data_IF_847308639219
#
_entry.id   IF_847308639219
#
_cell.length_a   1.000
_cell.length_b   1.000
_cell.length_c   1.000
_cell.angle_alpha   90.00
_cell.angle_beta   90.00
_cell.angle_gamma   90.00
#
_symmetry.space_group_name_H-M   'P 1'
#
loop_
_entity.id
_entity.type
_entity.pdbx_description
1 polymer ?
#
# COMPACT_ATOMS: atom_id res chain seq x y z
N UNK A 1 -36.92 12.88 -2.06
CA UNK A 1 -36.22 14.03 -1.85
C UNK A 1 -36.32 14.80 -1.07
N UNK A 2 -34.94 15.05 -0.63
CA UNK A 2 -34.93 15.99 1.08
C UNK A 2 -35.00 16.86 0.53
N UNK A 3 -35.73 17.95 1.11
CA UNK A 3 -35.51 19.54 0.42
C UNK A 3 -34.42 20.28 1.34
N UNK A 4 -33.47 19.48 2.05
CA UNK A 4 -32.87 20.24 3.24
C UNK A 4 -31.26 20.96 2.11
N UNK A 5 -31.24 22.18 2.07
CA UNK A 5 -29.91 22.27 1.39
C UNK A 5 -28.73 21.70 2.51
N UNK A 6 -28.00 20.74 1.67
CA UNK A 6 -26.77 20.42 2.46
C UNK A 6 -25.89 21.26 3.15
N UNK A 7 -26.37 21.82 4.30
CA UNK A 7 -25.82 22.07 5.71
C UNK A 7 -24.60 21.41 6.41
N UNK A 8 -23.30 22.02 6.25
CA UNK A 8 -22.27 21.16 7.14
C UNK A 8 -22.74 20.71 8.53
N UNK A 9 -22.54 19.94 8.90
CA UNK A 9 -22.64 19.82 10.79
C UNK A 9 -22.38 20.97 11.40
N UNK A 10 -23.37 21.24 12.55
CA UNK A 10 -22.87 22.39 13.04
C UNK A 10 -21.75 22.44 13.82
N UNK A 11 -20.99 23.57 13.85
CA UNK A 11 -19.47 24.07 14.15
C UNK A 11 -19.17 23.08 15.40
N UNK A 12 -20.37 23.54 16.31
CA UNK A 12 -20.24 22.87 17.78
C UNK A 12 -19.91 21.20 18.02
N UNK A 13 -21.16 20.82 17.24
CA UNK A 13 -20.83 19.57 16.96
C UNK A 13 -19.52 18.51 16.41
N UNK A 14 -19.29 19.41 15.32
CA UNK A 14 -18.23 18.66 14.82
C UNK A 14 -16.88 19.20 15.95
N UNK A 15 -16.99 20.58 16.36
CA UNK A 15 -15.94 20.49 17.57
C UNK A 15 -15.83 19.36 18.92
N UNK A 16 -17.27 19.12 19.18
CA UNK A 16 -17.38 17.86 20.38
C UNK A 16 -17.06 17.00 20.02
N UNK A 17 -17.24 16.31 18.42
CA UNK A 17 -16.57 15.02 17.71
C UNK A 17 -14.97 15.01 17.62
N UNK A 18 -14.62 16.17 17.28
CA UNK A 18 -12.97 16.37 17.37
C UNK A 18 -12.06 16.25 18.51
N UNK A 19 -13.10 17.02 19.73
CA UNK A 19 -12.66 16.65 20.63
C UNK A 19 -12.75 15.27 22.02
N UNK A 20 -13.60 14.49 21.35
CA UNK A 20 -13.77 13.29 21.88
C UNK A 20 -12.93 12.39 20.71
N UNK A 21 -12.41 12.39 20.10
CA UNK A 21 -11.86 11.42 18.93
C UNK A 21 -10.37 10.93 19.82
N UNK A 22 -9.33 11.87 19.92
CA UNK A 22 -8.53 11.38 20.89
C UNK A 22 -8.37 10.29 22.45
N UNK A 23 -9.50 10.81 22.94
CA UNK A 23 -10.37 9.45 23.64
C UNK A 23 -10.16 8.43 23.35
N UNK A 24 -11.35 8.26 22.04
CA UNK A 24 -12.04 7.29 21.73
C UNK A 24 -11.20 6.84 21.24
N UNK A 25 -9.53 7.11 20.25
CA UNK A 25 -8.48 6.87 20.09
C UNK A 25 -8.10 5.86 21.17
N UNK A 26 -7.74 6.76 22.10
CA UNK A 26 -6.90 5.74 23.57
C UNK A 26 -7.78 5.01 23.72
N UNK A 27 -8.85 4.34 24.00
CA UNK A 27 -9.92 3.78 24.61
C UNK A 27 -9.94 2.21 23.56
N UNK A 28 -9.97 2.54 22.62
CA UNK A 28 -9.74 1.63 20.98
C UNK A 28 -8.23 1.32 21.38
N UNK A 29 -7.15 1.99 21.39
CA UNK A 29 -5.51 1.44 21.33
C UNK A 29 -5.47 0.73 22.84
N UNK A 30 -6.09 1.08 24.17
CA UNK A 30 -5.94 0.12 25.23
C UNK A 30 -7.06 -1.61 24.99
N UNK A 31 -8.48 -1.24 24.26
CA UNK A 31 -9.26 -2.59 24.29
C UNK A 31 -8.24 -3.27 23.43
N UNK A 32 -7.43 -2.94 22.08
CA UNK A 32 -6.37 -3.61 21.51
C UNK A 32 -5.13 -4.44 22.04
N UNK A 33 -4.74 -3.07 23.11
CA UNK A 33 -3.97 -3.97 23.90
C UNK A 33 -3.54 -5.19 24.74
N UNK A 34 -5.63 -5.31 25.21
CA UNK A 34 -5.43 -6.30 25.92
C UNK A 34 -5.76 -7.65 25.11
N UNK A 35 -5.97 -7.71 23.58
CA UNK A 35 -6.36 -8.77 22.83
C UNK A 35 -5.43 -9.54 22.35
N UNK A 36 -5.37 -11.14 22.62
CA UNK A 36 -4.10 -11.79 22.87
C UNK A 36 -3.74 -11.83 21.11
N UNK A 37 -2.10 -12.47 21.61
CA UNK A 37 -1.63 -12.43 19.60
C UNK A 37 -2.64 -13.47 19.02
N UNK A 38 -3.16 -14.32 19.71
CA UNK A 38 -3.94 -15.32 18.67
C UNK A 38 -5.52 -14.43 17.63
N UNK A 39 -5.99 -13.45 18.25
CA UNK A 39 -6.67 -12.61 17.73
C UNK A 39 -6.07 -11.94 16.53
N UNK A 40 -5.36 -11.73 16.38
CA UNK A 40 -4.48 -10.87 15.14
C UNK A 40 -4.57 -12.16 14.50
N UNK A 41 -3.60 -13.28 14.39
CA UNK A 41 -4.09 -14.60 13.30
C UNK A 41 -5.13 -15.16 13.32
N UNK A 42 -6.07 -14.73 13.27
CA UNK A 42 -7.43 -15.19 13.63
C UNK A 42 -7.80 -15.60 12.06
N UNK A 43 -7.63 -14.21 10.83
CA UNK A 43 -7.79 -14.59 9.96
C UNK A 43 -6.27 -13.43 9.11
N UNK A 44 -6.11 -13.79 7.74
CA UNK A 44 -5.42 -13.17 7.09
C UNK A 44 -5.49 -11.81 6.81
N UNK A 45 -7.03 -11.32 7.00
CA UNK A 45 -7.09 -9.91 7.30
C UNK A 45 -6.88 -9.11 8.40
N UNK A 46 -6.66 -9.87 9.45
CA UNK A 46 -6.52 -9.86 10.48
C UNK A 46 -5.29 -9.38 10.74
N UNK A 47 -4.12 -10.25 10.17
CA UNK A 47 -2.79 -10.30 10.49
C UNK A 47 -2.26 -9.41 9.23
N UNK A 48 -2.60 -9.35 8.57
CA UNK A 48 -2.65 -7.96 7.69
C UNK A 48 -2.52 -7.19 8.37
N UNK A 49 -3.90 -6.46 9.14
CA UNK A 49 -3.75 -5.36 9.66
C UNK A 49 -2.93 -5.10 10.85
N UNK A 50 -2.58 -6.41 11.68
CA UNK A 50 -1.37 -5.70 12.58
C UNK A 50 0.12 -6.20 11.60
N UNK A 51 0.35 -6.11 10.89
CA UNK A 51 1.54 -6.59 9.79
C UNK A 51 1.47 -4.13 9.60
N UNK A 52 0.44 -4.20 8.88
CA UNK A 52 0.34 -2.63 9.10
C UNK A 52 0.46 -1.39 10.07
N UNK A 53 0.15 -2.20 11.37
CA UNK A 53 0.78 -1.67 13.04
C UNK A 53 2.06 -1.38 12.64
N UNK A 54 2.87 -2.05 12.02
CA UNK A 54 4.42 -2.09 12.84
C UNK A 54 4.84 -1.02 11.37
N UNK A 55 4.19 -0.06 10.85
CA UNK A 55 4.37 1.01 9.76
C UNK A 55 4.44 2.14 10.54
N UNK A 56 3.69 2.19 11.69
CA UNK A 56 3.77 3.20 12.88
C UNK A 56 4.71 2.98 13.73
N UNK A 57 5.77 2.67 13.54
CA UNK A 57 7.15 2.94 14.43
C UNK A 57 7.72 4.13 14.29
N UNK A 58 8.55 4.11 15.53
CA UNK A 58 9.01 5.58 16.01
C UNK A 58 11.00 5.07 15.45
N UNK A 59 10.83 5.68 14.31
CA UNK A 59 12.24 6.04 13.30
C UNK A 59 13.59 6.99 13.93
N UNK A 60 13.37 6.74 14.61
CA UNK A 60 14.80 7.71 15.74
C UNK A 60 16.04 7.59 15.43
N UNK A 61 16.81 7.75 16.38
CA UNK A 61 17.97 7.87 16.53
C UNK A 61 18.57 6.35 16.17
N UNK A 62 19.61 6.29 15.13
CA UNK A 62 20.19 4.84 14.52
C UNK A 62 19.55 4.56 13.11
N UNK A 63 18.26 5.37 12.46
CA UNK A 63 17.68 4.92 11.78
C UNK A 63 18.60 5.81 10.08
N UNK A 64 18.22 6.01 9.06
CA UNK A 64 18.14 6.69 7.79
C UNK A 64 17.38 8.30 8.05
N UNK A 65 18.34 9.07 8.06
CA UNK A 65 17.58 10.63 8.13
C UNK A 65 16.12 10.86 7.89
N UNK A 66 16.21 10.14 6.43
CA UNK A 66 14.77 10.93 5.53
C UNK A 66 13.67 10.03 6.45
N UNK A 67 13.99 8.43 7.29
CA UNK A 67 12.97 8.08 8.06
C UNK A 67 12.75 8.48 9.32
N UNK A 68 13.79 9.44 9.96
CA UNK A 68 13.47 10.61 10.91
C UNK A 68 12.63 11.84 10.77
N UNK A 69 11.99 11.84 9.64
CA UNK A 69 11.25 13.18 9.05
C UNK A 69 9.86 12.88 9.37
N UNK A 70 9.03 13.72 9.77
CA UNK A 70 7.89 13.85 9.90
C UNK A 70 6.72 13.45 8.28
N UNK A 71 7.60 13.79 7.28
CA UNK A 71 7.10 13.44 5.89
C UNK A 71 7.15 12.20 5.76
N UNK A 72 8.58 11.57 6.07
CA UNK A 72 8.34 9.43 5.92
C UNK A 72 7.03 8.99 7.36
N UNK A 73 7.08 9.49 8.12
CA UNK A 73 5.79 9.36 9.09
C UNK A 73 4.56 9.51 8.12
N UNK A 74 4.21 10.66 7.82
CA UNK A 74 3.05 10.97 6.49
C UNK A 74 2.97 9.94 5.22
N UNK A 75 3.88 9.64 4.95
CA UNK A 75 4.50 8.51 3.63
C UNK A 75 4.37 7.00 4.56
N UNK A 76 4.01 7.08 5.61
CA UNK A 76 3.97 5.34 6.35
C UNK A 76 2.60 5.53 6.54
N UNK A 77 1.83 6.57 6.84
CA UNK A 77 0.63 6.58 7.39
C UNK A 77 -0.22 6.28 5.40
N UNK A 78 0.19 6.91 4.46
CA UNK A 78 -0.28 6.93 2.82
C UNK A 78 0.03 4.93 2.81
N UNK A 79 1.04 4.37 2.97
CA UNK A 79 1.24 3.31 3.00
C UNK A 79 0.30 2.42 3.47
N UNK A 80 0.19 2.55 4.63
CA UNK A 80 -0.97 1.90 5.78
C UNK A 80 -2.40 2.21 5.12
N UNK A 81 -2.83 3.16 4.95
CA UNK A 81 -3.91 3.29 3.96
C UNK A 81 -4.30 3.31 3.08
N UNK A 82 -3.19 3.32 2.19
CA UNK A 82 -2.95 2.40 0.64
C UNK A 82 -3.10 0.96 0.52
N UNK A 83 -2.58 0.13 1.68
CA UNK A 83 -2.56 -1.30 1.47
C UNK A 83 -4.00 -1.63 2.33
N UNK A 84 -4.62 -0.87 3.59
CA UNK A 84 -5.92 -1.33 3.77
C UNK A 84 -6.98 -1.04 2.48
N UNK A 85 -7.01 -0.03 1.90
CA UNK A 85 -7.53 0.24 0.56
C UNK A 85 -7.62 -1.29 -0.41
N UNK A 86 -6.45 -1.38 -0.44
CA UNK A 86 -6.17 -2.95 -1.39
C UNK A 86 -7.18 -3.87 -0.32
N UNK A 87 -6.50 -4.32 0.81
CA UNK A 87 -7.25 -5.16 1.37
C UNK A 87 -9.07 -5.12 1.30
N UNK A 88 -9.02 -4.23 1.76
CA UNK A 88 -10.77 -3.93 1.89
C UNK A 88 -11.53 -4.28 -0.01
N UNK A 89 -10.51 -3.37 -0.64
CA UNK A 89 -10.98 -3.94 -2.34
C UNK A 89 -11.24 -5.52 -2.40
N UNK A 90 -10.13 -6.61 -2.33
CA UNK A 90 -9.64 -7.54 -2.17
C UNK A 90 -10.72 -8.68 -1.62
N UNK A 91 -11.04 -8.24 -0.35
CA UNK A 91 -12.13 -9.10 0.72
C UNK A 91 -13.29 -8.46 0.07
N UNK A 92 -13.61 -7.98 -1.03
CA UNK A 92 -15.25 -7.62 -1.22
C UNK A 92 -15.58 -8.46 -2.72
N UNK A 93 -14.43 -9.62 -2.99
CA UNK A 93 -14.43 -10.61 -3.86
C UNK A 93 -14.40 -9.87 -5.19
N UNK A 94 -13.44 -9.22 -5.82
CA UNK A 94 -12.93 -9.06 -7.09
C UNK A 94 -11.43 -9.49 -7.53
N UNK A 95 -11.68 -10.54 -7.93
CA UNK A 95 -10.96 -11.20 -9.23
C UNK A 95 -10.24 -10.38 -9.70
N UNK A 96 -8.88 -9.60 -9.81
CA UNK A 96 -8.32 -8.85 -10.18
C UNK A 96 -6.89 -9.71 -11.00
N UNK A 97 -6.65 -10.20 -11.74
CA UNK A 97 -5.12 -10.57 -12.23
C UNK A 97 -4.48 -9.05 -11.97
N UNK A 98 -2.96 -9.25 -11.60
CA UNK A 98 -2.21 -8.42 -11.74
C UNK A 98 -1.33 -9.12 -12.40
N UNK A 99 -0.69 -8.24 -13.66
CA UNK A 99 0.24 -8.83 -14.87
C UNK A 99 1.71 -7.76 -14.31
N UNK A 100 2.96 -7.90 -14.51
CA UNK A 100 3.89 -7.23 -14.48
C UNK A 100 4.24 -7.50 -15.42
N UNK A 101 5.34 -6.22 -16.31
CA UNK A 101 5.87 -6.68 -17.30
C UNK A 101 7.31 -7.48 -16.99
N UNK A 102 7.66 -8.14 -17.77
CA UNK A 102 9.24 -8.95 -17.71
C UNK A 102 9.85 -7.47 -18.41
N UNK A 103 10.60 -6.91 -17.82
CA UNK A 103 12.08 -6.26 -17.71
C UNK A 103 12.65 -6.64 -18.98
N UNK A 104 13.24 -5.86 -19.99
CA UNK A 104 13.30 -6.93 -21.35
C UNK A 104 14.40 -7.14 -21.16
N UNK A 105 14.57 -8.66 -20.48
CA UNK A 105 15.84 -9.11 -20.56
C UNK A 105 16.93 -9.75 -21.62
N UNK A 106 17.63 -8.58 -21.85
CA UNK A 106 18.87 -8.72 -23.06
C UNK A 106 19.71 -9.21 -21.63
N UNK A 107 20.45 -10.27 -22.10
CA UNK A 107 21.98 -10.78 -21.04
C UNK A 107 22.97 -9.39 -21.18
N UNK A 108 22.43 -8.68 -20.61
CA UNK A 108 23.07 -7.59 -19.91
C UNK A 108 24.25 -7.97 -19.20
N UNK A 109 25.85 -7.59 -18.86
CA UNK A 109 26.58 -7.79 -17.65
C UNK A 109 25.82 -6.73 -16.67
N UNK A 110 25.98 -6.76 -15.72
CA UNK A 110 25.46 -6.15 -14.37
C UNK A 110 26.29 -4.79 -15.12
N UNK A 111 25.52 -3.76 -15.06
CA UNK A 111 25.85 -2.13 -15.12
C UNK A 111 26.91 -1.94 -13.93
N UNK A 112 28.28 -1.43 -14.34
CA UNK A 112 29.45 -0.97 -13.80
C UNK A 112 29.61 0.48 -13.67
N UNK A 113 29.32 1.47 -12.86
CA UNK A 113 29.27 0.62 -11.55
C UNK A 113 28.18 0.42 -10.96
N UNK A 114 27.77 -1.18 -10.13
CA UNK A 114 26.52 -1.75 -9.79
C UNK A 114 25.47 -0.55 -9.50
N UNK A 115 24.41 -0.59 -9.44
CA UNK A 115 22.99 0.02 -8.84
C UNK A 115 23.58 -0.17 -7.12
N UNK A 116 23.90 1.24 -6.00
CA UNK A 116 23.77 0.62 -4.94
C UNK A 116 22.18 0.74 -3.99
N UNK A 117 21.34 -0.06 -4.23
CA UNK A 117 19.94 0.17 -3.81
C UNK A 117 20.41 -0.20 -2.35
N UNK A 118 19.11 0.14 -1.79
CA UNK A 118 18.87 -0.05 -0.47
C UNK A 118 16.90 -0.76 -0.08
N UNK A 119 17.34 -1.80 0.30
CA UNK A 119 15.86 -2.04 1.24
C UNK A 119 15.74 -1.24 2.28
N UNK A 120 14.47 -0.57 2.10
CA UNK A 120 13.78 0.34 3.63
C UNK A 120 14.13 -0.32 5.26
N UNK A 121 14.83 -0.21 5.75
CA UNK A 121 15.28 -0.46 7.21
C UNK A 121 14.25 -0.73 7.86
N UNK A 122 12.66 -0.61 7.90
CA UNK A 122 11.61 -1.09 8.90
C UNK A 122 11.79 -2.62 8.97
N UNK A 123 12.60 -2.86 10.48
CA UNK A 123 12.61 -4.08 10.45
C UNK A 123 11.74 -4.78 11.44
N UNK A 124 10.81 -4.37 11.98
CA UNK A 124 9.46 -4.18 12.34
C UNK A 124 8.48 -5.01 11.33
N UNK A 125 8.48 -4.22 10.32
CA UNK A 125 7.44 -4.75 9.00
C UNK A 125 8.24 -6.17 8.77
N UNK A 126 9.47 -5.67 8.23
CA UNK A 126 10.25 -7.10 7.69
C UNK A 126 9.74 -8.69 8.61
N UNK A 127 10.05 -8.53 10.38
CA UNK A 127 9.63 -9.59 10.94
C UNK A 127 8.64 -10.18 10.59
N UNK A 128 6.91 -8.66 10.74
CA UNK A 128 5.75 -9.11 10.94
C UNK A 128 5.65 -9.67 9.86
N UNK A 129 5.82 -9.46 8.38
CA UNK A 129 5.59 -9.57 7.53
C UNK A 129 5.79 -11.26 7.02
N UNK A 130 7.08 -11.44 7.44
CA UNK A 130 7.73 -12.67 7.00
C UNK A 130 6.48 -13.57 7.94
N UNK A 131 6.43 -13.60 9.36
CA UNK A 131 5.43 -14.10 10.39
C UNK A 131 3.74 -14.43 9.44
N UNK A 132 3.56 -13.33 8.78
CA UNK A 132 1.92 -13.73 8.12
C UNK A 132 2.26 -14.23 6.63
N UNK A 133 3.54 -13.90 6.04
CA UNK A 133 3.64 -14.92 5.32
C UNK A 133 3.47 -16.59 5.72
N UNK A 134 4.35 -17.08 6.85
CA UNK A 134 4.70 -18.67 7.30
C UNK A 134 3.32 -18.61 7.72
N UNK A 135 2.11 -17.87 8.79
CA UNK A 135 0.74 -18.16 8.69
C UNK A 135 -0.15 -18.45 7.64
N UNK A 136 0.05 -18.05 6.38
CA UNK A 136 -0.23 -17.57 5.06
C UNK A 136 -0.12 -19.13 4.77
N UNK A 137 1.19 -20.07 4.40
CA UNK A 137 1.82 -21.07 4.52
C UNK A 137 0.86 -22.33 4.90
N UNK A 138 1.00 -22.00 6.68
CA UNK A 138 0.53 -22.90 7.33
C UNK A 138 -0.78 -22.99 7.25
N UNK A 139 -1.01 -21.96 6.85
CA UNK A 139 -2.67 -21.92 6.57
C UNK A 139 -3.11 -22.83 4.89
N UNK A 140 -2.42 -22.52 4.29
CA UNK A 140 -2.36 -23.61 2.98
C UNK A 140 -2.12 -25.20 3.45
N UNK A 141 -1.44 -25.27 4.00
CA UNK A 141 -1.07 -27.02 4.71
C UNK A 141 -2.05 -27.72 5.17
N UNK A 142 -2.04 -27.11 6.44
CA UNK A 142 -3.29 -27.37 7.37
C UNK A 142 -4.81 -27.89 6.88
N UNK A 143 -5.18 -26.69 5.91
CA UNK A 143 -5.89 -26.72 5.05
C UNK A 143 -6.32 -27.56 3.80
N UNK A 144 -5.21 -28.19 3.32
CA UNK A 144 -4.82 -28.78 1.88
C UNK A 144 -5.62 -27.97 1.17
N UNK A 145 -5.32 -26.46 0.71
CA UNK A 145 -5.99 -25.45 0.00
C UNK A 145 -5.43 -26.27 -1.80
N UNK A 146 -4.35 -26.56 -1.50
CA UNK A 146 -3.25 -26.49 -2.86
C UNK A 146 -2.43 -28.15 -2.59
N UNK A 147 -1.91 -28.63 -3.47
CA UNK A 147 -1.10 -29.67 -3.71
C UNK A 147 0.53 -28.83 -3.82
N UNK A 148 1.34 -29.68 -2.78
CA UNK A 148 2.46 -29.32 -2.29
C UNK A 148 3.44 -29.11 -3.96
N UNK A 149 3.06 -29.62 -5.05
CA UNK A 149 3.72 -29.20 -6.00
C UNK A 149 3.28 -28.61 -7.48
N UNK A 150 2.16 -27.41 -6.98
CA UNK A 150 1.32 -26.60 -7.58
C UNK A 150 2.06 -25.68 -7.15
N UNK A 151 1.93 -24.43 -8.35
CA UNK A 151 2.66 -23.07 -8.57
C UNK A 151 2.91 -22.57 -7.46
N UNK A 152 1.46 -22.42 -7.14
CA UNK A 152 1.06 -21.22 -5.50
C UNK A 152 1.55 -21.92 -4.84
N UNK A 153 2.47 -23.19 -4.25
CA UNK A 153 3.28 -22.86 -2.98
C UNK A 153 4.78 -22.74 -3.60
N UNK A 154 4.77 -23.04 -4.52
CA UNK A 154 6.27 -22.20 -5.50
C UNK A 154 6.12 -21.02 -5.25
N UNK A 155 5.07 -20.55 -5.36
CA UNK A 155 5.20 -18.88 -5.59
C UNK A 155 5.20 -18.61 -4.30
N UNK A 156 4.27 -18.85 -2.91
CA UNK A 156 4.40 -18.77 -1.76
C UNK A 156 5.97 -18.61 -1.29
N UNK A 157 6.54 -19.81 -1.46
CA UNK A 157 7.83 -19.56 -0.65
C UNK A 157 8.79 -19.02 -1.29
N UNK A 158 8.95 -18.68 -2.47
CA UNK A 158 9.80 -17.52 -3.45
C UNK A 158 9.45 -16.28 -2.23
N UNK A 159 8.04 -16.09 -2.24
CA UNK A 159 7.57 -14.54 -1.45
C UNK A 159 8.28 -14.99 0.10
N UNK A 160 8.24 -15.56 0.77
CA UNK A 160 8.81 -16.18 1.71
C UNK A 160 10.34 -16.25 2.06
N UNK A 161 10.78 -16.53 1.22
CA UNK A 161 11.95 -16.48 0.89
C UNK A 161 13.09 -15.28 1.05
N UNK A 162 12.38 -14.26 0.01
CA UNK A 162 12.41 -13.00 -0.87
C UNK A 162 11.93 -12.06 0.05
N UNK A 163 11.21 -11.86 1.63
CA UNK A 163 10.38 -11.18 2.22
C UNK A 163 12.05 -11.26 3.14
N UNK A 164 12.45 -12.64 3.74
CA UNK A 164 12.96 -12.87 4.62
C UNK A 164 14.63 -12.37 4.30
N UNK A 165 15.02 -12.86 2.85
CA UNK A 165 16.31 -11.93 2.30
C UNK A 165 16.01 -10.33 2.35
N UNK A 166 15.29 -9.76 1.99
CA UNK A 166 14.82 -8.33 2.53
C UNK A 166 15.18 -7.88 3.68
N UNK A 167 14.71 -8.60 4.77
CA UNK A 167 14.61 -8.29 6.16
C UNK A 167 16.19 -8.58 7.09
N UNK A 168 16.86 -9.81 6.40
CA UNK A 168 18.12 -9.67 6.70
C UNK A 168 19.07 -8.70 5.72
N UNK A 169 18.93 -8.45 4.51
CA UNK A 169 19.64 -6.88 4.11
C UNK A 169 19.42 -5.57 4.48
N UNK A 170 17.90 -5.58 5.06
CA UNK A 170 17.35 -4.51 5.78
C UNK A 170 18.31 -4.32 7.06
N UNK A 171 18.42 -4.83 8.07
CA UNK A 171 19.31 -5.29 9.32
C UNK A 171 21.02 -5.08 8.62
N UNK A 172 21.07 -5.77 8.06
CA UNK A 172 22.65 -5.15 7.70
C UNK A 172 23.11 -4.16 7.20
N UNK A 173 22.49 -2.95 6.19
CA UNK A 173 22.59 -2.34 5.90
C UNK A 173 22.57 -1.32 7.04
N UNK A 174 21.05 -1.55 7.94
CA UNK A 174 21.05 -0.41 9.32
C UNK A 174 22.39 -0.69 9.85
N UNK A 175 22.80 -1.63 10.13
CA UNK A 175 24.29 -1.72 10.74
C UNK A 175 25.38 -1.25 10.60
N UNK A 176 24.96 -0.27 9.38
CA UNK A 176 26.35 0.17 8.36
C UNK A 176 27.55 -0.83 7.81
N UNK A 177 26.63 -2.10 7.65
CA UNK A 177 27.92 -3.13 7.23
C UNK A 177 27.52 -3.14 5.55
N UNK A 178 28.97 -3.18 4.96
CA UNK A 178 28.76 -3.61 3.43
C UNK A 178 28.05 -4.60 2.94
N UNK A 179 27.29 -4.79 1.42
CA UNK A 179 26.74 -5.54 0.73
C UNK A 179 27.73 -6.12 -0.06
N UNK A 180 27.73 -7.19 -0.21
CA UNK A 180 28.38 -7.97 -1.30
C UNK A 180 28.08 -7.54 -2.92
N UNK A 181 28.25 -7.83 -3.87
CA UNK A 181 28.04 -7.77 -5.07
C UNK A 181 26.91 -8.39 -5.67
N UNK A 182 26.80 -10.10 -4.95
CA UNK A 182 25.69 -10.83 -4.98
C UNK A 182 24.62 -10.40 -4.54
N UNK A 183 24.36 -9.20 -3.10
CA UNK A 183 23.61 -8.94 -2.41
C UNK A 183 23.03 -7.67 -3.24
N UNK A 184 23.96 -6.89 -3.85
CA UNK A 184 23.45 -5.79 -4.57
C UNK A 184 22.85 -6.32 -5.56
N UNK A 185 23.45 -7.13 -6.13
CA UNK A 185 23.40 -7.62 -7.78
C UNK A 185 21.50 -8.29 -7.18
N UNK A 186 21.08 -8.89 -6.33
CA UNK A 186 19.59 -9.37 -5.68
C UNK A 186 18.60 -8.17 -5.61
N UNK A 187 18.81 -6.88 -4.62
CA UNK A 187 18.57 -5.90 -4.42
C UNK A 187 17.88 -5.72 -6.20
N UNK A 188 19.06 -5.39 -7.15
CA UNK A 188 18.45 -4.69 -8.66
C UNK A 188 17.80 -5.64 -9.38
N UNK A 189 17.67 -6.57 -8.86
CA UNK A 189 16.62 -7.77 -9.57
C UNK A 189 15.67 -8.69 -9.06
N UNK A 190 15.41 -8.79 -8.12
CA UNK A 190 14.27 -9.34 -7.35
C UNK A 190 12.54 -8.53 -7.91
N UNK A 191 11.83 -9.68 -8.56
CA UNK A 191 10.47 -8.54 -8.63
C UNK A 191 9.42 -9.44 -7.70
N UNK A 192 8.42 -8.83 -8.16
CA UNK A 192 6.99 -9.58 -7.31
C UNK A 192 6.40 -9.98 -8.32
N UNK A 193 6.95 -10.07 -9.66
CA UNK A 193 5.78 -10.43 -11.02
C UNK A 193 5.47 -12.24 -11.13
N UNK A 194 6.07 -13.23 -10.15
CA UNK A 194 5.71 -14.44 -10.21
C UNK A 194 4.48 -14.33 -9.46
N UNK A 195 4.22 -13.46 -8.29
CA UNK A 195 3.03 -13.36 -7.49
C UNK A 195 1.48 -13.06 -8.75
N UNK A 196 1.86 -12.22 -9.48
CA UNK A 196 1.28 -12.35 -10.62
C UNK A 196 0.86 -12.55 -12.02
N UNK A 197 1.22 -13.99 -11.81
CA UNK A 197 1.57 -14.79 -12.83
C UNK A 197 0.08 -15.72 -12.58
N UNK A 198 -1.28 -15.65 -13.71
CA UNK A 198 -2.18 -16.00 -13.63
C UNK A 198 -2.01 -17.68 -13.51
N UNK A 199 -2.90 -18.32 -12.56
CA UNK A 199 -2.69 -19.55 -12.61
C UNK A 199 -3.19 -20.49 -14.33
N UNK A 200 -3.90 -19.85 -15.27
CA UNK A 200 -4.54 -19.60 -16.32
C UNK A 200 -4.06 -19.19 -17.69
N UNK A 201 -2.73 -19.91 -18.22
CA UNK A 201 -2.94 -20.00 -19.51
C UNK A 201 -3.07 -19.10 -20.63
N UNK A 202 -3.46 -18.10 -20.24
CA UNK A 202 -3.09 -16.58 -21.60
C UNK A 202 -1.89 -16.62 -22.11
N UNK A 203 -1.96 -17.42 -23.45
CA UNK A 203 -0.55 -16.69 -24.30
C UNK A 203 -0.53 -15.42 -24.95
N UNK A 204 -1.09 -14.45 -24.43
CA UNK A 204 -1.56 -13.52 -24.47
C UNK A 204 -1.05 -11.80 -23.97
N UNK A 205 -0.48 -11.06 -24.81
CA UNK A 205 -0.33 -9.83 -24.10
C UNK A 205 -1.58 -9.24 -23.48
N UNK A 206 -1.33 -8.58 -21.75
CA UNK A 206 -2.41 -8.38 -21.34
C UNK A 206 -2.94 -7.72 -21.31
N UNK A 207 -4.92 -7.07 -21.35
CA UNK A 207 -4.77 -6.09 -21.31
C UNK A 207 -4.07 -4.46 -20.63
N UNK A 208 -4.36 -3.49 -21.28
CA UNK A 208 -3.05 -2.08 -20.27
C UNK A 208 -3.80 -1.78 -19.32
N UNK A 209 -5.14 -2.60 -18.77
CA UNK A 209 -5.98 -1.57 -17.81
C UNK A 209 -5.22 -2.68 -16.58
N UNK A 210 -4.33 -4.12 -16.85
CA UNK A 210 -4.15 -4.37 -15.74
C UNK A 210 -2.76 -4.26 -15.56
N UNK A 211 -1.77 -3.18 -16.04
CA UNK A 211 -0.60 -2.14 -15.95
C UNK A 211 -1.25 -1.21 -14.76
N UNK A 212 -2.01 -0.88 -14.34
CA UNK A 212 -3.12 0.28 -13.93
C UNK A 212 -2.69 0.30 -12.46
N UNK A 213 -2.38 0.01 -11.92
CA UNK A 213 -2.37 0.17 -9.95
C UNK A 213 -3.57 0.85 -9.52
N UNK A 214 -4.33 1.87 -9.93
CA UNK A 214 -5.41 2.56 -9.81
C UNK A 214 -6.56 1.88 -9.13
N UNK A 215 -7.34 1.80 -7.61
CA UNK A 215 -8.33 1.11 -7.57
C UNK A 215 -8.92 2.01 -6.75
N UNK A 216 -10.35 1.71 -6.61
CA UNK A 216 -11.43 2.27 -5.35
C UNK A 216 -12.50 1.88 -4.35
N UNK A 217 -12.64 1.96 -3.45
CA UNK A 217 -13.09 1.01 -2.64
C UNK A 217 -14.29 1.70 -1.94
N UNK A 218 -15.71 1.72 -1.59
CA UNK A 218 -16.37 1.61 -0.43
C UNK A 218 -16.64 1.51 0.45
N UNK A 219 -15.82 2.38 1.77
CA UNK A 219 -15.61 2.13 3.01
C UNK A 219 -17.20 1.85 3.64
N UNK A 220 -18.23 2.64 3.00
CA UNK A 220 -19.11 3.22 4.38
C UNK A 220 -20.50 4.02 3.65
N UNK A 221 -21.83 3.56 3.57
CA UNK A 221 -22.56 4.60 2.92
C UNK A 221 -23.39 4.98 4.37
N UNK A 222 -22.98 6.48 4.62
CA UNK A 222 -23.10 7.70 5.81
C UNK A 222 -24.80 8.36 5.65
N UNK A 223 -25.20 8.51 6.67
CA UNK A 223 -26.67 9.76 6.58
C UNK A 223 -27.38 8.95 5.84
N UNK A 224 -27.69 7.62 6.27
CA UNK A 224 -29.12 7.16 5.15
C UNK A 224 -30.33 7.10 6.45
N UNK A 225 -30.12 7.90 7.86
CA UNK A 225 -31.46 8.06 8.85
C UNK A 225 -32.19 9.40 7.65
N UNK A 226 -33.52 9.20 7.99
CA UNK A 226 -33.98 10.37 7.44
C UNK A 226 -34.19 11.62 8.33
N UNK A 227 -33.68 11.63 9.57
CA UNK A 227 -33.12 12.39 10.27
C UNK A 227 -31.87 12.77 10.25
N UNK A 228 -30.75 12.73 9.52
CA UNK A 228 -29.87 12.93 9.34
C UNK A 228 -29.62 14.15 9.10
N UNK A 229 -28.20 14.85 9.55
CA UNK A 229 -28.35 16.39 9.51
C UNK A 229 -27.74 16.64 7.92
N UNK A 230 -27.09 15.90 7.43
CA UNK A 230 -26.65 16.21 5.82
C UNK A 230 -27.35 15.00 5.22
N UNK A 231 -26.93 14.74 3.47
CA UNK A 231 -27.43 14.26 2.77
C UNK A 231 -26.75 12.74 2.91
N UNK A 232 -27.51 11.68 2.53
CA UNK A 232 -26.56 10.54 2.71
C UNK A 232 -25.78 11.07 1.10
N UNK A 233 -24.03 9.95 1.58
CA UNK A 233 -23.33 10.05 1.33
C UNK A 233 -22.58 8.55 1.24
N UNK A 234 -21.53 8.40 0.57
CA UNK A 234 -20.94 7.27 0.40
C UNK A 234 -19.11 7.72 0.85
N UNK A 235 -18.89 7.16 1.70
CA UNK A 235 -17.18 7.44 2.17
C UNK A 235 -16.12 6.15 1.09
N UNK A 236 -15.38 7.09 0.47
CA UNK A 236 -14.52 5.93 -0.79
C UNK A 236 -13.35 6.26 -0.21
N UNK A 237 -12.28 5.09 -0.21
CA UNK A 237 -11.21 5.21 -0.04
C UNK A 237 -10.55 4.60 -1.26
N UNK A 238 -9.23 5.47 -1.89
CA UNK A 238 -9.03 5.01 -3.17
C UNK A 238 -6.95 5.09 -3.04
N UNK A 239 -6.56 4.23 -3.90
CA UNK A 239 -5.49 4.57 -4.67
C UNK A 239 -5.23 5.11 -5.88
N UNK A 240 -4.29 6.07 -6.35
CA UNK A 240 -3.78 6.29 -7.82
C UNK A 240 -2.62 5.82 -8.11
N UNK A 241 -2.06 6.50 -9.47
CA UNK A 241 -0.46 5.77 -9.82
C UNK A 241 0.20 6.30 -8.72
N UNK A 242 0.84 5.28 -8.45
CA UNK A 242 2.16 5.86 -7.29
C UNK A 242 3.20 6.84 -7.57
N UNK A 243 2.98 7.60 -6.58
CA UNK A 243 4.00 8.81 -6.16
C UNK A 243 5.29 8.01 -6.49
N UNK A 244 5.96 9.28 -7.09
CA UNK A 244 7.76 8.64 -7.01
C UNK A 244 8.36 9.64 -5.63
N UNK A 245 9.02 8.77 -4.77
CA UNK A 245 9.70 9.36 -3.72
C UNK A 245 11.05 9.55 -4.30
N UNK A 246 11.53 10.36 -3.59
CA UNK A 246 13.37 10.43 -3.78
C UNK A 246 13.88 10.84 -2.18
N UNK A 247 14.50 9.53 -2.14
CA UNK A 247 16.14 9.51 -0.56
C UNK A 247 16.65 9.95 -0.72
N UNK A 248 17.10 11.13 0.07
CA UNK A 248 18.95 11.05 0.31
C UNK A 248 19.60 9.96 1.32
N UNK A 249 20.54 8.91 0.60
CA UNK A 249 20.72 7.83 1.96
C UNK A 249 22.04 8.57 2.01
N UNK A 250 22.93 8.22 3.19
CA UNK A 250 24.04 8.95 3.28
C UNK A 250 24.70 7.49 4.01
N UNK A 251 24.58 6.32 4.21
CA UNK A 251 25.21 5.12 4.74
C UNK A 251 26.87 4.73 4.28
N UNK A 252 26.99 5.80 3.30
CA UNK A 252 28.12 4.19 2.88
C UNK A 252 29.88 6.12 2.18
N UNK A 253 29.70 6.75 2.96
CA UNK A 253 30.53 8.22 2.99
C UNK A 253 30.50 8.75 1.68
N UNK A 254 29.03 8.88 1.01
CA UNK A 254 28.86 9.17 -0.49
C UNK A 254 27.44 9.20 -0.30
N UNK A 255 27.16 10.92 0.05
CA UNK A 255 25.64 10.71 -0.04
C UNK A 255 25.02 10.37 -1.42
N UNK A 256 23.99 9.35 -1.26
CA UNK A 256 23.50 9.02 -3.03
C UNK A 256 21.74 9.17 -2.96
N UNK A 257 21.26 9.68 -3.81
CA UNK A 257 20.00 9.89 -4.11
C UNK A 257 19.10 8.27 -5.00
N UNK A 258 18.36 8.07 -3.71
CA UNK A 258 17.74 6.45 -3.96
C UNK A 258 16.13 6.94 -4.71
N UNK A 259 15.39 6.98 -5.62
CA UNK A 259 14.37 6.62 -6.44
C UNK A 259 13.45 5.46 -6.13
N UNK A 260 12.27 5.67 -5.04
CA UNK A 260 11.31 4.42 -5.27
C UNK A 260 9.81 4.76 -5.37
N UNK A 261 8.73 4.04 -4.68
CA UNK A 261 7.35 4.17 -4.95
C UNK A 261 6.71 4.49 -3.28
N UNK A 262 5.93 5.44 -3.73
CA UNK A 262 4.97 5.61 -2.37
C UNK A 262 3.47 5.66 -2.82
N UNK A 263 2.35 5.00 -2.21
CA UNK A 263 1.14 5.34 -2.22
C UNK A 263 0.70 6.46 -2.65
N UNK A 264 -0.37 6.81 -3.17
CA UNK A 264 -1.17 8.30 -3.23
C UNK A 264 -2.26 7.58 -2.85
N UNK A 265 -2.70 7.47 -1.85
CA UNK A 265 -4.02 7.73 -1.43
C UNK A 265 -4.95 8.49 -0.80
N UNK A 266 -6.43 8.49 -1.14
CA UNK A 266 -7.18 9.43 -0.87
C UNK A 266 -8.69 8.82 -0.56
N UNK A 267 -9.05 9.74 0.53
CA UNK A 267 -10.25 9.39 1.35
C UNK A 267 -11.39 10.56 0.93
N UNK A 268 -12.35 10.57 0.19
CA UNK A 268 -13.31 11.62 -0.04
C UNK A 268 -14.88 10.68 -0.27
N UNK A 269 -15.59 11.77 -0.04
CA UNK A 269 -17.25 11.60 -0.17
C UNK A 269 -17.63 11.36 -1.65
N UNK A 270 -18.57 10.74 -1.84
CA UNK A 270 -19.08 11.00 -2.81
C UNK A 270 -21.20 10.51 -2.94
N UNK A 271 -21.68 11.31 -4.31
CA UNK A 271 -23.34 10.79 -3.42
C UNK A 271 -24.01 9.46 -3.52
N UNK A 272 -24.87 9.31 -2.65
CA UNK A 272 -25.52 8.26 -2.53
C UNK A 272 -26.10 8.20 -4.33
N UNK A 273 -25.64 6.65 -4.32
CA UNK A 273 -26.48 6.45 -5.50
C UNK A 273 -25.35 5.49 -6.23
N UNK A 274 -25.50 5.83 -7.75
CA UNK A 274 -24.34 5.04 -8.21
C UNK A 274 -23.26 4.64 -7.92
N UNK A 275 -22.34 3.64 -7.28
CA UNK A 275 -21.26 3.74 -6.49
C UNK A 275 -19.93 3.90 -7.62
N UNK A 276 -18.72 4.33 -7.30
CA UNK A 276 -17.91 4.91 -8.22
C UNK A 276 -17.10 3.27 -8.18
N UNK A 277 -16.54 2.49 -9.64
CA UNK A 277 -15.96 1.51 -9.81
C UNK A 277 -14.46 1.62 -10.44
N UNK A 278 -13.98 1.07 -10.47
CA UNK A 278 -12.47 0.83 -10.77
C UNK A 278 -12.32 1.70 -11.83
N UNK A 279 -13.16 0.81 -13.17
CA UNK A 279 -12.89 1.60 -14.36
C UNK A 279 -12.91 3.12 -14.50
N UNK A 280 -14.32 3.57 -13.62
CA UNK A 280 -14.54 4.65 -13.63
C UNK A 280 -13.46 6.02 -13.14
N UNK A 281 -12.80 4.98 -11.87
CA UNK A 281 -11.78 5.48 -10.96
C UNK A 281 -10.29 5.61 -12.03
N UNK A 282 -10.39 4.87 -12.75
CA UNK A 282 -8.88 4.42 -13.76
C UNK A 282 -9.19 5.53 -14.38
N UNK A 283 -10.11 5.89 -15.31
CA UNK A 283 -10.56 6.81 -16.11
C UNK A 283 -10.14 8.21 -15.65
N UNK A 284 -10.56 8.85 -14.69
CA UNK A 284 -9.87 9.49 -13.87
C UNK A 284 -8.58 9.93 -14.00
N UNK A 285 -7.79 9.16 -12.97
CA UNK A 285 -6.64 8.62 -12.71
C UNK A 285 -5.48 9.09 -13.79
N UNK A 286 -5.81 8.11 -14.77
CA UNK A 286 -5.21 8.25 -16.38
C UNK A 286 -5.30 8.95 -17.47
N UNK A 287 -6.60 9.75 -16.76
CA UNK A 287 -7.05 10.98 -17.85
C UNK A 287 -6.49 11.23 -18.55
N UNK A 288 -4.93 11.94 -18.11
CA UNK A 288 -3.76 12.66 -18.50
C UNK A 288 -2.96 12.02 -19.55
N UNK A 289 -3.32 10.80 -20.23
CA UNK A 289 -2.28 10.09 -20.70
C UNK A 289 -3.32 9.54 -22.09
N UNK A 290 -2.78 9.38 -23.22
CA UNK A 290 -2.79 9.08 -24.22
C UNK A 290 -3.16 7.93 -24.50
N UNK A 291 -3.82 6.65 -25.29
CA UNK A 291 -3.51 5.50 -25.96
C UNK A 291 -1.86 4.57 -26.05
N UNK A 292 -1.04 6.12 -25.92
CA UNK A 292 0.43 5.63 -26.18
C UNK A 292 1.42 5.92 -24.52
N UNK A 293 0.69 6.51 -24.02
CA UNK A 293 1.12 6.62 -22.30
C UNK A 293 1.74 8.59 -22.51
N UNK A 294 1.26 9.15 -23.72
CA UNK A 294 2.00 10.09 -23.76
C UNK A 294 1.29 10.92 -23.29
N UNK A 295 1.85 12.61 -22.59
CA UNK A 295 1.45 13.20 -21.69
C UNK A 295 -0.09 14.09 -22.57
N UNK A 296 -1.20 14.07 -22.66
CA UNK A 296 -2.00 15.24 -23.54
C UNK A 296 -2.00 16.36 -22.78
N UNK A 297 -1.95 17.37 -24.09
CA UNK A 297 -2.15 18.67 -23.71
C UNK A 297 -3.45 19.04 -22.97
N UNK A 298 -3.60 19.80 -21.91
CA UNK A 298 -5.10 20.61 -21.53
C UNK A 298 -5.04 20.57 -20.37
N UNK A 299 -6.08 20.85 -19.66
CA UNK A 299 -6.82 20.43 -18.43
C UNK A 299 -7.64 18.94 -18.67
N UNK A 300 -7.24 18.06 -17.09
CA UNK A 300 -7.73 16.83 -16.86
C UNK A 300 -8.66 16.79 -15.78
N UNK A 301 -9.16 15.72 -15.56
CA UNK A 301 -9.94 15.44 -14.81
C UNK A 301 -9.12 15.12 -13.49
N UNK A 302 -9.68 16.49 -12.41
CA UNK A 302 -9.08 16.76 -11.62
C UNK A 302 -9.24 15.36 -10.33
N UNK A 303 -7.98 15.23 -9.00
CA UNK A 303 -8.52 13.94 -8.16
C UNK A 303 -9.17 14.35 -6.98
N UNK A 304 -9.96 13.84 -6.21
CA UNK A 304 -10.27 14.83 -4.93
C UNK A 304 -8.66 14.81 -4.06
N UNK A 305 -9.14 16.26 -3.57
CA UNK A 305 -7.68 16.76 -2.96
C UNK A 305 -7.77 15.54 -1.94
N UNK A 306 -6.07 15.75 -1.20
CA UNK A 306 -5.66 14.96 -0.05
C UNK A 306 -6.28 15.05 1.09
N UNK A 307 -6.49 14.23 2.18
CA UNK A 307 -6.90 15.05 3.48
C UNK A 307 -5.91 15.83 4.25
N UNK A 308 -6.11 16.68 4.95
CA UNK A 308 -5.37 17.47 5.54
C UNK A 308 -4.37 16.80 6.70
N UNK A 309 -4.56 15.60 7.02
CA UNK A 309 -3.60 15.38 7.81
C UNK A 309 -2.30 14.47 6.40
N UNK A 310 -2.24 14.71 5.55
CA UNK A 310 -1.05 14.59 4.52
C UNK A 310 -0.75 15.86 3.35
N UNK A 311 -1.16 17.24 4.63
CA UNK A 311 -0.56 18.30 4.39
C UNK A 311 0.81 18.63 4.40
N UNK A 312 2.17 17.14 4.93
CA UNK A 312 3.22 17.80 5.17
C UNK A 312 3.70 17.10 4.39
N UNK A 313 2.79 16.27 3.14
CA UNK A 313 3.32 15.83 2.01
C UNK A 313 2.82 16.54 0.71
N UNK A 314 2.78 17.41 1.14
CA UNK A 314 2.66 18.74 -0.18
C UNK A 314 3.38 19.53 -0.44
N UNK A 315 4.20 19.31 -1.51
CA UNK A 315 5.16 20.62 -2.01
C UNK A 315 4.88 22.19 -1.84
#
# INVERSE_FOLDING_TARGET
>A
PSDRVDESAPKEYLKAVVEALPEAIEALREDLDTEPESAWFSSIGAAWMHLLGTLASDYGKGYPLYMQSPLFAAKQLEAQLGSYTELRHDTILYEKPNYAELGDGWNEEPPNPLPMGLIEPNLPFWGELLRVVDYIADGFEENYLFERDLEEYGALTMFRDTVERCGQLAAKQLQGKKLTEEEYEFIRLFDLDYMAAAADGYGGIPPVDVYRSALVVDIQTVNLDPMAISAPAILYQAVSEPSVMLALVGNENTPRVLIGMAFDHREFTGPHGRRLTDSMWKKRVYDRYDEYFDIKEGEHAPLPEKNFWYDGLRP
#
